data_IF_879897211154
#
_entry.id   IF_879897211154
#
_cell.length_a   1.000
_cell.length_b   1.000
_cell.length_c   1.000
_cell.angle_alpha   90.00
_cell.angle_beta   90.00
_cell.angle_gamma   90.00
#
_symmetry.space_group_name_H-M   'P 1'
#
loop_
_entity.id
_entity.type
_entity.pdbx_description
1 polymer ?
#
# COMPACT_ATOMS: atom_id res chain seq x y z
N UNK A 1 -32.73 -33.81 -56.33
CA UNK A 1 -32.11 -33.43 -54.75
C UNK A 1 -32.61 -32.96 -53.63
N UNK A 2 -33.37 -33.74 -52.82
CA UNK A 2 -33.33 -34.66 -51.83
C UNK A 2 -32.26 -34.55 -50.46
N UNK A 3 -32.67 -33.86 -49.43
CA UNK A 3 -32.01 -34.28 -48.74
C UNK A 3 -32.50 -33.34 -47.15
N UNK A 4 -33.17 -33.98 -46.67
CA UNK A 4 -33.64 -34.20 -45.01
C UNK A 4 -33.77 -32.55 -44.45
N UNK A 5 -34.88 -32.98 -43.79
CA UNK A 5 -35.23 -32.07 -42.36
C UNK A 5 -34.34 -32.94 -41.01
N UNK A 6 -34.99 -32.17 -39.72
CA UNK A 6 -34.45 -32.88 -38.59
C UNK A 6 -32.43 -32.32 -37.48
N UNK A 7 -31.92 -31.97 -36.75
CA UNK A 7 -32.60 -32.42 -35.43
C UNK A 7 -32.54 -31.38 -34.55
N UNK A 8 -32.95 -30.63 -33.95
CA UNK A 8 -32.80 -30.01 -32.60
C UNK A 8 -31.84 -30.97 -31.46
N UNK A 9 -30.90 -30.64 -31.12
CA UNK A 9 -30.00 -30.61 -29.84
C UNK A 9 -30.66 -29.88 -28.71
N UNK A 10 -31.59 -30.71 -28.07
CA UNK A 10 -31.98 -30.40 -26.13
C UNK A 10 -30.65 -30.31 -25.77
N UNK A 11 -29.90 -30.08 -25.12
CA UNK A 11 -28.99 -29.96 -23.98
C UNK A 11 -29.45 -29.89 -22.85
N UNK A 12 -29.79 -30.82 -21.80
CA UNK A 12 -30.19 -30.82 -20.80
C UNK A 12 -29.66 -29.59 -19.99
N UNK A 13 -30.50 -29.13 -19.23
CA UNK A 13 -30.57 -27.87 -18.24
C UNK A 13 -30.10 -29.09 -16.61
N UNK A 14 -28.56 -29.23 -16.96
CA UNK A 14 -28.16 -29.37 -15.26
C UNK A 14 -28.17 -28.18 -14.37
N UNK A 15 -29.46 -27.65 -13.36
CA UNK A 15 -29.13 -27.37 -12.75
C UNK A 15 -28.52 -27.90 -11.39
N UNK A 16 -27.48 -27.33 -11.22
CA UNK A 16 -25.77 -27.63 -9.85
C UNK A 16 -26.21 -26.48 -9.55
N UNK A 17 -27.03 -25.65 -8.79
CA UNK A 17 -26.52 -24.26 -7.23
C UNK A 17 -25.31 -24.66 -6.85
N UNK A 18 -23.66 -23.89 -6.83
CA UNK A 18 -23.65 -23.95 -5.59
C UNK A 18 -23.74 -22.94 -4.28
N UNK A 19 -24.32 -23.03 -3.39
CA UNK A 19 -24.57 -22.14 -2.23
C UNK A 19 -23.43 -21.32 -1.62
N UNK A 20 -23.67 -20.20 -1.12
CA UNK A 20 -22.58 -19.87 -0.69
C UNK A 20 -22.05 -19.32 0.61
N UNK A 21 -21.16 -20.44 0.85
CA UNK A 21 -20.64 -19.57 2.05
C UNK A 21 -18.79 -20.54 2.38
N UNK A 22 -17.68 -19.40 2.19
CA UNK A 22 -18.10 -18.52 3.85
C UNK A 22 -16.73 -17.66 3.72
N UNK A 23 -16.30 -16.65 3.45
CA UNK A 23 -15.40 -15.76 4.31
C UNK A 23 -13.61 -15.92 3.90
N UNK A 24 -13.14 -15.12 4.51
CA UNK A 24 -12.16 -14.37 3.40
C UNK A 24 -10.54 -15.11 3.28
N UNK A 25 -10.04 -15.50 2.88
CA UNK A 25 -8.47 -15.88 2.91
C UNK A 25 -7.21 -14.36 3.04
N UNK A 26 -7.62 -13.74 3.96
CA UNK A 26 -6.22 -13.32 4.81
C UNK A 26 -4.78 -12.84 3.64
N UNK A 27 -4.42 -11.66 3.11
CA UNK A 27 -3.33 -11.72 2.25
C UNK A 27 -2.40 -11.67 3.30
N UNK A 28 -1.18 -12.27 2.21
CA UNK A 28 -0.35 -12.81 3.09
C UNK A 28 0.78 -12.01 3.13
N UNK A 29 1.14 -11.77 4.87
CA UNK A 29 1.82 -11.32 5.64
C UNK A 29 3.25 -11.42 4.56
N UNK A 30 3.89 -10.42 3.94
CA UNK A 30 5.06 -10.53 3.51
C UNK A 30 5.96 -9.91 4.42
N UNK A 31 7.50 -10.93 4.22
CA UNK A 31 8.22 -11.19 5.43
C UNK A 31 8.97 -9.57 5.57
N UNK A 32 9.34 -9.08 6.20
CA UNK A 32 9.63 -7.90 6.64
C UNK A 32 11.81 -8.12 6.61
N UNK A 33 12.37 -7.86 5.73
CA UNK A 33 13.98 -8.08 5.52
C UNK A 33 14.06 -6.21 6.53
N UNK A 34 14.38 -6.63 8.01
CA UNK A 34 15.02 -5.42 9.05
C UNK A 34 16.75 -5.77 8.74
N UNK A 35 17.14 -4.33 9.04
CA UNK A 35 17.72 -3.80 10.25
C UNK A 35 17.49 -2.20 10.22
N UNK A 36 17.64 -1.49 11.37
CA UNK A 36 18.42 -0.65 11.75
C UNK A 36 17.79 0.09 13.22
N UNK A 37 18.53 0.12 14.29
CA UNK A 37 18.14 0.72 15.51
C UNK A 37 16.93 0.99 15.93
N UNK A 38 16.36 -0.10 15.98
CA UNK A 38 14.74 0.08 17.04
C UNK A 38 14.42 1.15 18.23
N UNK A 39 14.45 1.92 18.29
CA UNK A 39 13.76 3.11 19.61
C UNK A 39 12.02 2.40 19.10
N UNK A 40 11.50 1.96 20.59
CA UNK A 40 10.30 1.38 21.00
C UNK A 40 9.33 1.86 19.79
N UNK A 41 8.45 1.04 18.41
CA UNK A 41 7.83 1.91 17.54
C UNK A 41 6.08 1.50 18.33
N UNK A 42 5.57 2.47 17.64
CA UNK A 42 3.69 2.94 17.50
C UNK A 42 3.27 1.75 17.00
N UNK A 43 1.39 1.05 17.30
CA UNK A 43 1.40 0.39 16.06
C UNK A 43 0.70 1.87 15.26
N UNK A 44 1.08 1.07 13.52
CA UNK A 44 0.90 2.12 12.65
C UNK A 44 -0.80 2.76 13.30
N UNK A 45 -0.86 3.90 12.47
CA UNK A 45 -2.26 4.79 12.85
C UNK A 45 -2.26 5.67 11.25
N UNK A 46 -3.33 6.31 11.59
CA UNK A 46 -4.09 7.25 10.41
C UNK A 46 -3.90 8.56 11.31
N UNK A 47 -3.53 8.87 12.27
CA UNK A 47 -3.21 9.91 13.09
C UNK A 47 -1.80 10.49 12.59
N UNK A 48 -1.94 11.53 11.92
CA UNK A 48 -0.86 12.55 11.82
C UNK A 48 -0.53 13.11 13.27
N UNK A 49 0.75 13.04 13.60
CA UNK A 49 0.96 13.97 14.72
C UNK A 49 1.17 15.14 14.51
N UNK A 50 1.34 16.08 14.84
CA UNK A 50 1.78 17.94 15.26
C UNK A 50 3.28 17.72 14.45
N UNK A 51 4.12 16.95 15.12
CA UNK A 51 5.43 16.80 15.20
C UNK A 51 5.80 16.35 13.70
N UNK A 52 5.27 15.74 13.03
CA UNK A 52 5.37 15.49 11.44
C UNK A 52 4.81 16.20 10.56
N UNK A 53 6.17 17.15 10.15
CA UNK A 53 6.16 18.58 9.55
C UNK A 53 6.71 18.18 7.80
N UNK A 54 7.73 17.14 7.76
CA UNK A 54 8.05 17.01 6.19
C UNK A 54 8.25 15.16 6.49
N UNK A 55 8.14 15.16 5.21
CA UNK A 55 8.98 13.47 4.74
C UNK A 55 9.64 13.54 4.05
N UNK A 56 10.40 12.26 3.96
CA UNK A 56 11.78 12.15 2.76
C UNK A 56 11.47 11.43 1.97
N UNK A 57 11.43 11.91 0.69
CA UNK A 57 10.83 10.06 -0.68
C UNK A 57 11.79 9.43 -0.40
N UNK A 58 11.61 8.26 -0.76
CA UNK A 58 12.50 7.01 -0.52
C UNK A 58 12.28 5.83 -1.80
N UNK A 59 11.77 6.46 -2.57
CA UNK A 59 11.19 5.64 -3.66
C UNK A 59 12.44 5.64 -4.49
N UNK A 60 12.13 4.56 -5.17
CA UNK A 60 13.50 3.87 -6.73
C UNK A 60 13.10 4.94 -7.41
N UNK A 61 14.37 5.73 -8.15
CA UNK A 61 14.30 6.18 -9.03
C UNK A 61 14.96 5.18 -10.26
N UNK A 62 14.74 5.36 -11.82
CA UNK A 62 15.12 4.46 -12.82
C UNK A 62 16.14 3.82 -12.86
N UNK A 63 16.85 5.06 -12.39
CA UNK A 63 18.87 4.34 -12.08
C UNK A 63 18.92 3.73 -11.06
N UNK A 64 18.07 3.10 -10.34
CA UNK A 64 17.81 2.40 -8.98
C UNK A 64 18.29 2.97 -7.81
N UNK A 65 18.56 3.92 -7.60
CA UNK A 65 18.49 4.58 -6.51
C UNK A 65 17.98 5.09 -5.49
N UNK A 66 17.27 5.67 -4.65
CA UNK A 66 17.00 6.19 -4.11
C UNK A 66 16.14 7.75 -4.36
N UNK A 67 15.51 8.39 -4.40
CA UNK A 67 15.52 9.71 -4.29
C UNK A 67 15.85 10.51 -3.00
N UNK A 68 15.43 10.87 -2.10
CA UNK A 68 15.90 11.21 -0.64
C UNK A 68 15.73 12.82 -0.43
N UNK A 69 14.53 12.90 -1.21
CA UNK A 69 14.06 14.50 -1.26
C UNK A 69 13.12 14.67 0.21
N UNK A 70 13.23 15.45 0.62
CA UNK A 70 12.53 16.21 1.46
C UNK A 70 11.71 16.73 1.33
N UNK A 71 9.97 17.09 1.81
CA UNK A 71 8.74 17.85 0.99
C UNK A 71 7.66 18.02 2.30
N UNK A 72 7.43 18.91 2.24
CA UNK A 72 6.31 19.15 3.28
C UNK A 72 5.21 17.92 3.29
N UNK A 73 4.83 17.89 4.51
CA UNK A 73 3.87 16.71 5.20
C UNK A 73 2.43 17.29 3.84
N UNK A 74 2.33 18.11 3.75
CA UNK A 74 1.20 18.76 2.76
C UNK A 74 1.05 18.33 1.45
N UNK A 75 2.34 18.34 1.23
CA UNK A 75 2.62 17.53 -0.08
C UNK A 75 2.38 15.87 -0.51
N UNK A 76 1.61 15.60 -0.92
CA UNK A 76 1.96 14.09 -1.49
C UNK A 76 2.43 13.59 -2.13
N UNK A 77 3.13 14.72 -2.92
CA UNK A 77 3.69 13.86 -4.37
C UNK A 77 5.26 14.72 -4.31
N UNK A 78 6.35 14.24 -4.88
CA UNK A 78 7.65 14.53 -4.45
C UNK A 78 8.02 15.68 -5.16
N UNK A 79 8.66 16.53 -4.92
CA UNK A 79 8.84 17.54 -5.71
C UNK A 79 10.12 17.75 -6.37
N UNK A 80 10.98 16.50 -6.40
CA UNK A 80 12.24 16.31 -7.28
C UNK A 80 12.06 15.48 -8.34
N UNK A 81 11.38 13.96 -8.01
CA UNK A 81 11.44 12.67 -8.64
C UNK A 81 9.36 12.20 -9.25
N UNK A 82 9.19 13.26 -8.71
CA UNK A 82 7.51 13.61 -8.81
C UNK A 82 6.56 11.94 -8.62
N UNK A 83 7.32 11.12 -7.65
CA UNK A 83 6.54 10.02 -6.96
C UNK A 83 5.63 10.52 -6.26
N UNK A 84 4.61 9.27 -5.81
CA UNK A 84 3.82 9.86 -5.13
C UNK A 84 4.61 9.05 -3.68
N UNK A 85 4.00 9.98 -2.58
CA UNK A 85 4.63 9.05 -1.38
C UNK A 85 3.78 8.05 -0.75
N UNK A 86 4.52 7.36 -0.57
CA UNK A 86 4.44 5.99 -0.83
C UNK A 86 4.67 4.87 0.66
N UNK A 87 4.79 4.32 0.43
CA UNK A 87 5.45 2.81 1.82
C UNK A 87 7.03 3.02 1.65
N UNK A 88 7.71 3.21 2.75
CA UNK A 88 8.64 2.86 3.10
C UNK A 88 9.43 4.34 3.17
N UNK A 89 8.53 5.59 2.74
CA UNK A 89 8.90 6.93 3.01
C UNK A 89 8.99 7.43 4.09
N UNK A 90 9.94 8.23 4.73
CA UNK A 90 10.02 8.52 6.26
C UNK A 90 9.33 9.79 6.75
N UNK A 91 8.69 9.78 7.90
CA UNK A 91 7.83 11.42 8.58
C UNK A 91 9.36 11.67 9.59
N UNK A 92 9.37 13.03 9.05
CA UNK A 92 10.36 13.74 9.95
C UNK A 92 9.61 15.36 10.38
N UNK A 93 10.59 16.02 11.40
CA UNK A 93 10.50 16.51 12.25
C UNK A 93 10.71 17.50 11.65
N UNK A 94 11.04 19.47 12.16
CA UNK A 94 11.14 20.24 11.98
C UNK A 94 13.25 20.75 11.54
N UNK A 95 13.75 19.14 11.92
CA UNK A 95 15.13 19.49 11.98
C UNK A 95 15.44 18.20 10.94
N UNK A 96 14.61 17.56 10.72
CA UNK A 96 15.05 16.52 9.38
C UNK A 96 15.44 15.08 9.95
N UNK A 97 14.73 15.08 11.84
CA UNK A 97 14.84 13.91 12.69
C UNK A 97 13.67 12.93 12.34
N UNK A 98 13.92 11.34 11.97
CA UNK A 98 12.99 10.47 11.42
C UNK A 98 12.43 10.02 12.81
N UNK A 99 11.19 10.72 12.75
CA UNK A 99 10.02 10.01 13.54
C UNK A 99 8.91 9.53 13.20
N UNK A 100 8.71 8.83 11.89
CA UNK A 100 7.50 7.99 11.84
C UNK A 100 8.19 7.53 10.43
N UNK A 101 7.20 6.23 9.90
CA UNK A 101 7.70 5.21 8.78
C UNK A 101 6.42 5.53 8.05
N UNK A 102 6.08 5.54 6.57
CA UNK A 102 5.16 5.28 6.26
C UNK A 102 4.83 3.95 5.41
N UNK A 103 4.25 2.88 6.52
CA UNK A 103 4.09 1.38 6.21
C UNK A 103 2.78 1.39 5.02
N UNK A 104 2.04 1.78 5.36
CA UNK A 104 0.82 1.20 4.35
C UNK A 104 -0.01 2.68 3.56
N UNK A 105 -0.35 2.11 2.95
CA UNK A 105 -1.22 2.98 1.66
C UNK A 105 -2.48 2.31 1.06
N UNK A 106 -3.62 2.86 1.70
CA UNK A 106 -4.87 2.24 0.73
C UNK A 106 -5.28 2.67 -0.48
N UNK A 107 -4.74 1.69 -1.04
CA UNK A 107 -4.98 1.97 -3.19
C UNK A 107 -6.38 2.49 -3.17
N UNK A 108 -7.59 2.40 -2.07
CA UNK A 108 -8.91 2.61 -2.61
C UNK A 108 -9.02 4.08 -2.55
N UNK A 109 -8.55 4.80 -0.78
CA UNK A 109 -9.20 5.91 -0.28
C UNK A 109 -7.69 6.84 -0.48
N UNK A 110 -6.97 5.92 -0.38
CA UNK A 110 -5.29 6.93 -0.10
C UNK A 110 -5.36 7.40 1.34
N UNK A 111 -5.39 6.74 1.89
CA UNK A 111 -5.19 6.79 3.45
C UNK A 111 -3.78 6.44 3.86
N UNK A 112 -3.43 6.81 4.45
CA UNK A 112 -1.86 6.45 5.26
C UNK A 112 -1.39 6.47 6.29
N UNK A 113 -0.71 5.09 6.56
CA UNK A 113 -1.01 5.10 7.99
C UNK A 113 0.93 5.03 8.01
N UNK A 114 0.72 5.12 8.81
CA UNK A 114 1.84 5.69 9.74
C UNK A 114 2.38 5.16 11.23
N UNK A 115 3.95 4.75 11.26
CA UNK A 115 4.33 4.27 12.27
C UNK A 115 4.98 5.36 13.21
N UNK A 116 5.44 5.54 14.35
CA UNK A 116 5.87 6.36 14.80
C UNK A 116 7.05 5.94 15.85
N UNK A 117 8.19 6.77 15.72
CA UNK A 117 9.28 5.99 16.66
C UNK A 117 9.08 6.96 17.69
N UNK A 118 8.89 6.04 18.91
CA UNK A 118 9.14 6.78 20.72
C UNK A 118 10.59 6.74 20.51
N UNK A 119 10.77 8.36 21.52
CA UNK A 119 11.70 8.90 21.94
C UNK A 119 12.05 8.18 23.25
N UNK A 120 12.86 7.43 23.22
CA UNK A 120 13.49 6.81 24.90
C UNK A 120 13.81 8.39 25.93
#
# INVERSE_FOLDING_TARGET
MEGIIETQAVVDMDMSDPDPSENPEKPPVSKKPEPATEGKKTKPTLKVRDNLLYWKCNQALHNGSTCGSFNEVGFKQCKDCKARRGVGDDGTDAYGTKIAKLVHVNNTNGDEFWQYILEE
#
